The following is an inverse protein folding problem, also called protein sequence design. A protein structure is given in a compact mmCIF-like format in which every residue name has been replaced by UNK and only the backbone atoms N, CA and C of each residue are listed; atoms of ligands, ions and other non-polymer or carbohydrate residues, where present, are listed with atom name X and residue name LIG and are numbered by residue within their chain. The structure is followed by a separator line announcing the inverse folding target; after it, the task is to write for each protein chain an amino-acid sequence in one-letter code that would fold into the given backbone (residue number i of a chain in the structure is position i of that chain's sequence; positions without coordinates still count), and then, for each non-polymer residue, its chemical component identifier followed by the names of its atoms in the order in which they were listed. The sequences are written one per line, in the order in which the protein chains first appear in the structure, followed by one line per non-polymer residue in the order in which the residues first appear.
data_IF_290459723228
#
_entry.id   IF_290459723228
#
_cell.length_a   1.000
_cell.length_b   1.000
_cell.length_c   1.000
_cell.angle_alpha   90.00
_cell.angle_beta   90.00
_cell.angle_gamma   90.00
#
_symmetry.space_group_name_H-M   'P 1'
#
loop_
_entity.id
_entity.type
_entity.pdbx_description
1 polymer ?
#
# COMPACT_ATOMS: atom_id res chain seq x y z
N UNK A 1 -18.14 -22.65 -16.62
CA UNK A 1 -17.70 -21.17 -16.29
C UNK A 1 -18.05 -20.46 -17.12
N UNK A 2 -18.63 -19.51 -17.28
CA UNK A 2 -18.40 -18.09 -18.24
C UNK A 2 -16.77 -17.35 -18.09
N UNK A 3 -16.44 -16.67 -19.45
CA UNK A 3 -15.55 -16.12 -19.10
C UNK A 3 -15.46 -15.23 -18.29
N UNK A 4 -16.48 -13.95 -18.85
CA UNK A 4 -16.35 -13.83 -16.92
C UNK A 4 -16.59 -13.78 -15.61
N UNK A 5 -17.00 -15.16 -15.39
CA UNK A 5 -16.53 -15.74 -14.20
C UNK A 5 -15.52 -16.02 -13.73
N UNK A 6 -14.31 -16.64 -15.12
CA UNK A 6 -12.58 -16.70 -14.93
C UNK A 6 -12.06 -15.67 -14.61
N UNK A 7 -12.67 -14.37 -15.50
CA UNK A 7 -11.70 -13.27 -15.21
C UNK A 7 -11.86 -12.84 -13.58
N UNK A 8 -13.25 -12.83 -13.25
CA UNK A 8 -13.47 -11.90 -11.85
C UNK A 8 -12.08 -12.91 -10.80
N UNK A 9 -12.84 -14.17 -10.74
CA UNK A 9 -11.60 -14.76 -10.17
C UNK A 9 -10.19 -14.75 -9.92
N UNK A 10 -10.22 -14.34 -11.16
CA UNK A 10 -8.32 -13.90 -11.49
C UNK A 10 -8.24 -12.85 -10.97
N UNK A 11 -9.19 -11.87 -10.52
CA UNK A 11 -8.43 -10.24 -9.96
C UNK A 11 -9.02 -10.52 -8.02
N UNK A 12 -10.25 -11.50 -8.15
CA UNK A 12 -10.29 -11.57 -6.93
C UNK A 12 -8.63 -12.74 -6.21
N UNK A 13 -8.14 -13.57 -6.72
CA UNK A 13 -6.99 -14.56 -6.66
C UNK A 13 -5.71 -12.99 -6.30
N UNK A 14 -5.68 -12.14 -7.41
CA UNK A 14 -4.93 -11.21 -7.40
C UNK A 14 -4.95 -10.12 -6.25
N UNK A 15 -5.70 -9.62 -5.98
CA UNK A 15 -6.25 -9.20 -4.70
C UNK A 15 -5.78 -9.74 -2.99
N UNK A 16 -6.31 -11.21 -3.18
CA UNK A 16 -5.95 -11.85 -2.13
C UNK A 16 -4.26 -11.90 -2.18
N UNK A 17 -3.03 -12.62 -2.83
CA UNK A 17 -1.76 -12.73 -3.28
C UNK A 17 -1.39 -10.88 -2.66
N UNK A 18 -2.07 -9.99 -3.04
CA UNK A 18 -1.39 -8.37 -2.81
C UNK A 18 -1.55 -8.48 -1.41
N UNK A 19 -2.88 -9.05 -0.58
CA UNK A 19 -2.69 -8.41 0.61
C UNK A 19 -2.27 -9.49 1.74
N UNK A 20 -1.55 -11.09 1.02
CA UNK A 20 -0.67 -11.61 1.77
C UNK A 20 0.42 -11.08 1.19
N UNK A 21 1.24 -10.60 0.16
CA UNK A 21 2.34 -9.66 0.34
C UNK A 21 2.54 -8.67 0.79
N UNK A 22 1.23 -7.70 0.78
CA UNK A 22 1.54 -6.55 1.66
C UNK A 22 2.04 -6.90 3.85
N UNK A 23 1.10 -7.93 3.86
CA UNK A 23 1.48 -8.91 5.28
C UNK A 23 2.97 -9.00 5.53
N UNK A 24 3.38 -9.78 4.60
CA UNK A 24 4.94 -10.15 4.52
C UNK A 24 5.85 -8.74 4.87
N UNK A 25 5.75 -8.41 3.46
CA UNK A 25 6.48 -6.84 3.48
C UNK A 25 6.23 -6.30 4.53
N UNK A 26 4.83 -6.06 5.18
CA UNK A 26 5.25 -5.08 6.32
C UNK A 26 5.75 -6.17 8.07
N UNK A 27 5.72 -7.18 7.82
CA UNK A 27 6.79 -7.83 8.70
C UNK A 27 7.38 -7.31 9.19
N UNK A 28 8.43 -8.16 7.67
CA UNK A 28 9.36 -7.85 7.09
C UNK A 28 10.63 -6.50 7.54
N UNK A 29 9.60 -5.36 7.41
CA UNK A 29 9.61 -3.68 7.41
C UNK A 29 9.67 -3.59 8.84
N UNK A 30 9.15 -4.15 9.76
CA UNK A 30 9.49 -4.73 11.56
C UNK A 30 10.68 -5.01 11.62
N UNK A 31 11.03 -6.02 11.64
CA UNK A 31 12.20 -6.47 11.59
C UNK A 31 13.58 -5.93 11.17
N UNK A 32 13.46 -5.94 10.05
CA UNK A 32 14.57 -4.52 9.21
C UNK A 32 14.64 -3.32 10.67
N UNK A 33 13.68 -2.78 10.87
CA UNK A 33 13.36 -1.67 11.93
C UNK A 33 13.90 -1.89 13.47
N UNK A 34 13.57 -3.11 13.92
CA UNK A 34 14.21 -3.64 15.08
C UNK A 34 15.80 -3.67 14.94
N UNK A 35 15.93 -4.11 13.35
CA UNK A 35 17.53 -3.90 13.60
C UNK A 35 17.81 -3.03 13.35
N UNK A 36 17.49 -1.65 13.40
CA UNK A 36 17.97 -0.37 12.86
C UNK A 36 18.18 -0.06 11.67
N UNK A 37 17.70 -1.38 10.54
CA UNK A 37 17.91 -1.14 9.16
C UNK A 37 17.09 -0.27 8.37
N UNK A 38 17.23 0.96 9.03
CA UNK A 38 15.79 2.45 8.81
C UNK A 38 15.57 2.41 7.08
N UNK A 39 16.73 2.81 6.36
CA UNK A 39 16.09 3.09 5.07
C UNK A 39 15.64 1.57 4.33
N UNK A 40 16.21 0.15 4.64
CA UNK A 40 15.33 -0.41 3.78
C UNK A 40 14.01 -1.03 4.89
N UNK A 41 13.52 -0.55 5.81
CA UNK A 41 12.43 -1.30 6.81
C UNK A 41 11.62 -0.20 5.73
N UNK A 42 12.06 1.04 5.55
CA UNK A 42 10.85 2.19 5.61
C UNK A 42 10.65 1.71 3.70
N UNK A 43 11.80 1.54 2.60
CA UNK A 43 11.43 0.82 1.79
C UNK A 43 10.36 -0.33 1.25
N UNK A 44 10.66 -1.18 2.38
CA UNK A 44 9.74 -2.58 2.65
C UNK A 44 8.26 -1.96 2.82
N UNK A 45 8.16 -1.11 3.78
CA UNK A 45 7.16 -0.39 4.00
C UNK A 45 6.14 0.39 3.47
N UNK A 46 6.93 0.94 2.52
CA UNK A 46 6.23 1.49 1.27
C UNK A 46 5.76 0.50 0.17
N UNK A 47 6.43 -0.14 -0.19
CA UNK A 47 6.00 -1.54 -0.86
C UNK A 47 5.02 -2.16 -0.31
N UNK A 48 4.87 -2.41 1.00
CA UNK A 48 3.47 -3.27 1.63
C UNK A 48 2.23 -1.93 1.54
N UNK A 49 2.15 -0.68 1.84
CA UNK A 49 1.59 0.48 1.63
C UNK A 49 0.89 -0.16 -0.19
N UNK A 50 1.54 0.17 -1.12
CA UNK A 50 1.53 -0.10 -2.59
C UNK A 50 0.31 -1.32 -2.80
N UNK A 51 0.84 -2.73 -2.42
CA UNK A 51 0.27 -3.85 -1.79
C UNK A 51 -1.37 -3.90 -1.29
N UNK A 52 -0.82 -3.02 -0.21
CA UNK A 52 -2.35 -2.84 0.26
C UNK A 52 -3.45 -1.97 -0.35
N UNK A 53 -2.97 -0.95 -0.80
CA UNK A 53 -3.87 -0.30 -2.19
C UNK A 53 -4.42 -1.00 -3.27
N UNK A 54 -3.01 -1.73 -3.90
CA UNK A 54 -3.68 -2.29 -5.11
C UNK A 54 -4.62 -3.52 -4.40
N UNK A 55 -4.76 -4.18 -3.39
CA UNK A 55 -5.52 -4.85 -3.18
C UNK A 55 -6.84 -4.77 -2.98
N UNK A 56 -6.90 -3.06 -2.17
CA UNK A 56 -7.94 -2.52 -2.16
C UNK A 56 -8.86 -1.91 -3.45
N UNK A 57 -7.79 -1.43 -4.17
CA UNK A 57 -8.28 -1.32 -5.61
C UNK A 57 -8.56 -2.11 -6.49
N UNK A 58 -8.57 -3.72 -6.37
CA UNK A 58 -8.95 -4.70 -7.27
C UNK A 58 -10.20 -5.00 -6.42
N UNK A 59 -10.48 -5.19 -5.16
CA UNK A 59 -11.82 -5.39 -4.63
C UNK A 59 -12.83 -4.42 -5.12
N UNK A 60 -12.42 -3.42 -5.44
CA UNK A 60 -13.54 -2.13 -5.58
C UNK A 60 -13.45 -2.66 -7.50
N UNK A 61 -12.47 -2.71 -8.14
CA UNK A 61 -13.09 -3.36 -9.35
C UNK A 61 -13.99 -4.84 -9.73
N UNK A 62 -13.51 -5.70 -8.77
CA UNK A 62 -14.41 -6.85 -8.98
C UNK A 62 -15.93 -6.16 -8.47
N UNK A 63 -16.07 -5.52 -7.46
CA UNK A 63 -17.79 -5.48 -6.33
C UNK A 63 -18.13 -4.49 -7.73
N UNK A 64 -17.70 -3.22 -8.51
CA UNK A 64 -18.42 -2.84 -9.48
C UNK A 64 -18.21 -3.46 -10.41
N UNK A 65 -17.54 -4.50 -10.98
CA UNK A 65 -17.79 -5.14 -11.78
C UNK A 65 -19.37 -6.32 -12.04
N UNK A 66 -19.20 -6.77 -11.06
CA UNK A 66 -20.12 -7.61 -10.37
C UNK A 66 -21.39 -7.17 -9.98
N UNK A 67 -21.84 -6.13 -9.45
CA UNK A 67 -23.10 -5.11 -8.93
C UNK A 67 -23.72 -4.34 -10.03
N UNK A 68 -22.98 -3.24 -11.08
CA UNK A 68 -23.35 -2.54 -11.71
C UNK A 68 -22.73 -2.78 -12.96
N UNK A 69 -22.86 -4.19 -13.59
CA UNK A 69 -22.45 -4.54 -14.96
C UNK A 69 -21.14 -3.80 -15.54
N UNK A 70 -20.14 -3.22 -14.64
CA UNK A 70 -19.13 -3.59 -14.79
C UNK A 70 -18.59 -2.39 -16.11
N UNK A 71 -17.40 -1.92 -15.93
CA UNK A 71 -16.39 -0.97 -16.83
C UNK A 71 -16.74 -1.90 -18.35
N UNK A 72 -16.67 -1.12 -19.20
CA UNK A 72 -17.10 -1.70 -20.35
C UNK A 72 -15.88 -2.87 -21.06
N UNK A 73 -16.71 -3.75 -22.11
CA UNK A 73 -15.32 -4.53 -22.38
C UNK A 73 -14.84 -5.27 -21.67
N UNK A 74 -15.02 -6.80 -21.55
CA UNK A 74 -13.70 -7.64 -21.18
C UNK A 74 -12.95 -7.49 -22.61
N UNK A 75 -11.36 -7.78 -21.95
CA UNK A 75 -10.30 -7.63 -22.81
C UNK A 75 -10.57 -6.14 -23.83
N UNK A 76 -11.11 -5.30 -23.35
CA UNK A 76 -10.93 -3.57 -24.89
C UNK A 76 -9.81 -3.06 -23.62
N UNK A 77 -9.64 -1.71 -24.33
CA UNK A 77 -8.62 -1.09 -24.28
C UNK A 77 -8.83 -0.36 -22.79
N UNK A 78 -9.96 0.03 -22.37
CA UNK A 78 -10.12 0.35 -20.92
C UNK A 78 -9.44 -0.98 -19.79
N UNK A 79 -9.77 -1.72 -19.82
CA UNK A 79 -9.42 -2.50 -19.12
C UNK A 79 -7.75 -3.10 -19.30
N UNK A 80 -7.22 -2.73 -19.98
CA UNK A 80 -5.79 -3.25 -20.44
C UNK A 80 -5.35 -1.52 -19.61
N UNK A 81 -5.85 -0.34 -19.56
CA UNK A 81 -5.36 0.95 -19.19
C UNK A 81 -5.37 0.82 -17.85
N UNK A 82 -6.38 0.39 -17.52
CA UNK A 82 -7.14 0.13 -15.70
C UNK A 82 -6.04 -0.73 -14.91
N UNK A 83 -5.71 -1.96 -15.72
CA UNK A 83 -4.63 -2.98 -15.01
C UNK A 83 -3.43 -2.25 -15.35
N UNK A 84 -2.64 -1.56 -15.88
CA UNK A 84 -1.68 -0.49 -15.88
C UNK A 84 -1.28 -0.02 -14.46
N UNK A 85 -2.32 0.57 -14.25
CA UNK A 85 -2.20 1.39 -13.30
C UNK A 85 -2.21 0.69 -11.70
N UNK A 86 -2.31 -1.04 -12.07
CA UNK A 86 -1.94 -1.34 -10.60
C UNK A 86 -0.16 -1.65 -10.41
N UNK A 87 0.53 -1.26 -12.00
CA UNK A 87 1.85 -1.49 -11.88
C UNK A 87 2.56 -0.76 -11.64
N UNK A 88 1.99 0.67 -11.48
CA UNK A 88 2.30 2.54 -11.47
C UNK A 88 2.48 2.37 -10.13
N UNK A 89 3.50 2.86 -9.92
CA UNK A 89 3.95 3.07 -7.98
C UNK A 89 3.11 4.08 -7.29
N UNK A 90 2.88 4.97 -8.40
CA UNK A 90 2.90 6.61 -7.65
C UNK A 90 0.89 6.39 -8.11
N UNK A 91 0.71 5.61 -9.12
CA UNK A 91 -0.97 5.64 -8.59
C UNK A 91 -1.03 4.63 -7.73
N UNK A 92 -0.44 3.69 -7.33
CA UNK A 92 -0.88 2.59 -6.20
C UNK A 92 -0.73 3.86 -4.77
N UNK A 93 0.15 4.68 -4.52
CA UNK A 93 0.37 5.88 -3.49
C UNK A 93 -0.65 6.70 -3.54
N UNK A 94 -0.99 6.80 -4.82
CA UNK A 94 -2.50 7.58 -5.23
C UNK A 94 -3.78 6.87 -4.84
N UNK A 95 -4.43 5.80 -5.13
CA UNK A 95 -4.93 5.17 -4.60
C UNK A 95 -4.94 4.85 -2.97
N UNK A 96 -3.89 4.43 -2.19
CA UNK A 96 -3.70 4.25 -1.07
C UNK A 96 -4.54 5.47 -0.10
N UNK A 97 -4.23 6.76 -0.26
CA UNK A 97 -4.36 7.73 -0.08
C UNK A 97 -6.01 8.54 0.05
N UNK A 98 -6.46 8.34 -1.47
CA UNK A 98 -7.94 8.39 -1.57
C UNK A 98 -8.71 7.95 -0.33
N UNK A 99 -8.61 6.12 -0.36
CA UNK A 99 -8.92 4.99 0.87
C UNK A 99 -9.01 5.52 1.96
N UNK A 100 -8.00 6.68 2.15
CA UNK A 100 -7.69 6.61 3.72
C UNK A 100 -8.22 8.38 3.71
N UNK A 101 -8.60 9.05 2.92
CA UNK A 101 -8.54 10.50 2.55
C UNK A 101 -9.06 11.32 4.16
N UNK A 102 -9.93 10.86 4.63
CA UNK A 102 -11.11 11.57 5.63
C UNK A 102 -9.96 11.37 6.84
N UNK A 103 -9.41 10.48 6.91
CA UNK A 103 -8.51 10.10 7.88
C UNK A 103 -6.88 10.50 7.68
N UNK A 104 -6.53 10.86 6.62
CA UNK A 104 -5.16 11.21 6.90
C UNK A 104 -5.09 12.64 6.84
N UNK A 105 -3.62 13.11 7.30
CA UNK A 105 -3.25 14.10 7.91
C UNK A 105 -2.86 14.81 6.34
N UNK A 106 -3.28 16.05 6.21
CA UNK A 106 -3.19 16.97 4.83
C UNK A 106 -1.46 17.08 4.69
N UNK A 107 -0.74 17.08 5.22
CA UNK A 107 0.94 17.27 4.80
C UNK A 107 1.23 15.88 4.25
N UNK A 108 0.92 15.11 4.88
CA UNK A 108 1.09 13.53 4.53
C UNK A 108 0.56 13.12 2.58
N UNK A 109 -0.98 13.88 2.99
CA UNK A 109 -1.91 13.44 1.63
C UNK A 109 -0.97 14.38 0.69
N UNK A 110 -0.67 15.90 0.98
CA UNK A 110 -0.18 16.21 -0.16
C UNK A 110 1.08 15.71 -0.94
N UNK A 111 2.03 15.15 0.26
CA UNK A 111 3.49 14.71 -0.01
C UNK A 111 3.17 13.18 -0.99
N UNK A 112 1.96 12.61 -0.80
CA UNK A 112 2.39 11.39 -0.76
C UNK A 112 1.20 11.28 -2.39
N UNK A 113 0.29 12.45 -2.75
CA UNK A 113 -0.50 12.62 -3.61
C UNK A 113 0.47 13.22 -4.72
N UNK A 114 1.83 13.40 -4.47
CA UNK A 114 2.82 13.56 -5.68
C UNK A 114 3.74 12.39 -5.95
N UNK A 115 4.67 12.80 -6.25
CA UNK A 115 6.22 11.74 -6.99
C UNK A 115 6.81 11.63 -5.69
N UNK A 116 6.73 12.50 -4.83
CA UNK A 116 7.54 12.57 -3.48
C UNK A 116 7.68 11.30 -2.96
N UNK A 117 6.68 10.54 -3.15
CA UNK A 117 6.89 9.54 -1.95
C UNK A 117 7.67 7.98 -2.20
N UNK A 118 7.25 8.20 -4.01
CA UNK A 118 8.11 7.52 -4.40
C UNK A 118 9.50 7.97 -4.93
N UNK A 119 9.98 9.38 -4.85
CA UNK A 119 11.39 9.83 -4.86
C UNK A 119 11.97 9.01 -3.41
N UNK A 120 10.89 9.50 -2.56
CA UNK A 120 11.54 8.97 -1.22
C UNK A 120 12.09 7.70 -1.12
N UNK A 121 10.83 6.98 -1.23
CA UNK A 121 11.03 5.41 -1.43
C UNK A 121 12.45 5.15 -2.07
N UNK A 122 12.73 5.39 -3.19
CA UNK A 122 13.93 5.33 -4.15
C UNK A 122 15.49 5.76 -3.46
N UNK A 123 15.19 7.37 -2.72
CA UNK A 123 16.08 7.67 -2.13
C UNK A 123 16.34 6.84 -0.80
N UNK A 124 15.90 5.64 -0.34
CA UNK A 124 15.61 4.59 0.56
C UNK A 124 17.15 3.66 0.82
N UNK A 125 17.05 3.26 -0.77
CA UNK A 125 18.12 1.95 -1.21
C UNK A 125 19.29 2.42 -1.93
N UNK A 126 19.15 3.26 -3.02
CA UNK A 126 20.00 4.01 -3.75
C UNK A 126 21.31 5.16 -3.35
N UNK A 127 22.19 5.04 -3.20
CA UNK A 127 23.15 5.63 -3.25
C UNK A 127 23.35 6.55 -4.78
N UNK A 128 23.45 7.71 -4.71
CA UNK A 128 23.47 8.81 -6.11
C UNK A 128 23.43 9.93 -5.61
N UNK A 129 23.05 10.53 -7.07
CA UNK A 129 22.96 12.13 -6.81
C UNK A 129 21.84 12.71 -7.12
N UNK A 130 21.42 13.80 -6.80
CA UNK A 130 20.03 14.65 -7.16
C UNK A 130 19.72 14.71 -8.45
N UNK A 131 18.46 14.36 -8.38
CA UNK A 131 17.95 14.28 -9.94
C UNK A 131 16.83 15.50 -10.34
N UNK A 132 17.28 16.46 -11.12
CA UNK A 132 16.41 17.16 -11.42
C UNK A 132 15.63 17.26 -12.78
N UNK A 133 14.35 17.18 -12.50
CA UNK A 133 13.83 16.95 -13.86
C UNK A 133 14.10 15.49 -14.52
N UNK A 134 14.64 15.42 -15.60
CA UNK A 134 15.69 14.35 -16.27
C UNK A 134 16.68 14.85 -16.30
N UNK A 135 17.11 15.42 -15.65
CA UNK A 135 18.98 15.67 -15.38
C UNK A 135 19.51 15.34 -14.27
N UNK A 136 20.69 15.08 -14.36
CA UNK A 136 21.25 14.46 -13.31
C UNK A 136 22.45 15.66 -12.30
N UNK A 137 22.17 16.01 -11.43
CA UNK A 137 22.48 17.09 -10.69
C UNK A 137 24.38 16.71 -10.93
N UNK A 138 25.57 17.13 -11.37
CA UNK A 138 26.52 15.78 -11.31
C UNK A 138 27.54 16.94 -9.96
N UNK A 139 27.07 18.67 -9.84
CA UNK A 139 27.49 19.04 -8.81
C UNK A 139 26.26 18.96 -7.05
N UNK A 140 25.79 18.16 -7.08
CA UNK A 140 24.98 17.61 -5.87
C UNK A 140 25.74 17.12 -4.61
N UNK A 141 25.34 16.68 -3.69
CA UNK A 141 25.81 15.72 -2.62
C UNK A 141 25.75 14.27 -3.01
N UNK A 142 26.31 13.41 -2.72
CA UNK A 142 25.80 12.30 -2.74
C UNK A 142 25.34 11.85 -1.56
N UNK A 143 23.85 11.70 -2.44
CA UNK A 143 22.74 10.83 -1.32
C UNK A 143 23.35 9.42 -0.85
N UNK A 144 23.00 9.28 0.20
CA UNK A 144 23.40 8.08 1.08
C UNK A 144 22.21 7.77 1.79
N UNK A 145 21.62 6.71 1.59
CA UNK A 145 20.24 6.00 2.02
C UNK A 145 20.28 6.27 3.84
N UNK A 146 21.15 6.01 4.79
CA UNK A 146 21.51 6.30 5.99
C UNK A 146 21.26 7.71 6.26
N UNK A 147 21.98 8.58 5.70
CA UNK A 147 21.70 9.88 5.76
C UNK A 147 19.99 10.36 5.52
N UNK A 148 19.49 9.75 4.82
CA UNK A 148 18.39 10.49 3.91
C UNK A 148 17.18 9.86 4.71
N UNK A 149 17.08 9.03 5.49
CA UNK A 149 16.11 8.16 6.08
C UNK A 149 16.31 7.70 7.60
N UNK A 150 15.28 8.77 8.35
CA UNK A 150 15.61 8.57 9.57
C UNK A 150 15.01 7.28 9.98
N UNK A 151 15.00 7.14 11.64
CA UNK A 151 14.14 6.27 12.60
C UNK A 151 12.42 6.51 11.70
N UNK A 152 12.33 8.00 12.42
CA UNK A 152 11.45 8.60 12.67
C UNK A 152 10.55 8.38 11.28
N UNK A 153 10.92 8.75 9.82
CA UNK A 153 10.45 8.14 8.37
C UNK A 153 10.35 6.76 8.28
N UNK A 154 10.99 5.91 8.90
CA UNK A 154 10.38 4.20 8.61
C UNK A 154 9.37 3.94 10.10
N UNK A 155 9.16 4.60 11.13
CA UNK A 155 8.44 4.25 11.78
C UNK A 155 6.54 4.54 11.73
N UNK A 156 6.85 5.80 11.17
CA UNK A 156 5.57 6.47 10.40
C UNK A 156 4.91 6.17 9.82
N UNK A 157 5.75 5.41 8.45
CA UNK A 157 4.57 4.52 7.41
C UNK A 157 4.64 3.22 8.21
N UNK A 158 5.14 2.23 8.41
CA UNK A 158 5.35 1.10 9.20
C UNK A 158 4.00 1.58 10.48
N UNK A 159 3.45 2.80 10.72
CA UNK A 159 2.55 2.98 12.08
C UNK A 159 1.14 3.27 11.05
N UNK A 160 1.43 3.53 9.84
CA UNK A 160 0.42 3.78 9.14
C UNK A 160 0.05 2.34 8.13
N UNK A 161 1.15 1.79 7.74
CA UNK A 161 0.33 0.06 7.52
C UNK A 161 -0.56 -0.51 8.53
N UNK A 162 0.13 -0.60 9.93
CA UNK A 162 -0.79 -1.33 10.70
C UNK A 162 -1.46 -0.78 10.92
N UNK A 163 -1.86 -0.04 11.33
CA UNK A 163 -3.12 0.76 11.52
C UNK A 163 -4.00 0.87 10.25
N UNK A 164 -3.50 0.73 9.42
CA UNK A 164 -4.75 0.61 7.95
C UNK A 164 -4.99 -1.29 7.90
N UNK A 165 -4.54 -1.74 8.20
CA UNK A 165 -4.73 -3.32 8.52
C UNK A 165 -5.00 -3.63 9.73
N UNK A 166 -5.15 -3.05 10.38
CA UNK A 166 -5.65 -3.12 11.47
C UNK A 166 -6.81 -2.73 11.64
N UNK A 167 -7.49 -1.19 10.73
CA UNK A 167 -9.11 -1.15 10.73
C UNK A 167 -9.93 -2.30 9.69
N UNK A 168 -8.99 -2.66 8.73
CA UNK A 168 -9.30 -3.62 7.75
C UNK A 168 -9.85 -4.56 8.41
N UNK A 169 -9.37 -5.27 9.48
CA UNK A 169 -8.93 -6.36 10.50
C UNK A 169 -10.67 -6.25 11.01
N UNK A 170 -10.90 -5.04 11.95
CA UNK A 170 -11.83 -4.29 12.52
C UNK A 170 -13.17 -4.18 12.22
N UNK A 171 -13.32 -3.63 11.04
CA UNK A 171 -14.32 -3.89 9.45
C UNK A 171 -14.87 -5.03 9.36
N UNK A 172 -13.95 -6.36 8.68
CA UNK A 172 -14.54 -7.50 8.61
C UNK A 172 -14.95 -8.29 9.78
N UNK A 173 -14.48 -7.75 11.01
CA UNK A 173 -14.89 -8.53 12.17
C UNK A 173 -16.43 -8.33 12.23
N UNK A 174 -16.43 -6.40 11.99
CA UNK A 174 -17.71 -5.83 12.83
C UNK A 174 -19.12 -5.90 11.71
N UNK A 175 -18.52 -6.14 10.63
CA UNK A 175 -19.32 -6.12 9.54
C UNK A 175 -20.13 -7.38 9.04
N UNK A 176 -19.68 -8.47 9.56
CA UNK A 176 -19.72 -10.21 9.33
C UNK A 176 -19.25 -10.59 7.75
N UNK A 177 -18.69 -9.50 7.13
CA UNK A 177 -18.28 -9.42 5.39
C UNK A 177 -18.07 -8.26 5.30
N UNK A 178 -16.83 -7.00 5.00
CA UNK A 178 -17.26 -5.58 4.66
C UNK A 178 -16.45 -5.07 3.17
N UNK A 179 -15.66 -6.10 2.42
CA UNK A 179 -15.74 -6.00 1.18
C UNK A 179 -14.30 -7.14 0.47
N UNK A 180 -14.84 -7.20 -0.57
CA UNK A 180 -13.58 -8.19 -1.35
C UNK A 180 -13.94 -9.52 -0.61
N UNK A 181 -12.99 -10.85 -1.74
CA UNK A 181 -13.30 -12.12 -2.00
C UNK A 181 -13.15 -12.70 -0.42
N UNK A 182 -13.98 -13.45 0.12
CA UNK A 182 -13.93 -14.24 0.80
C UNK A 182 -13.00 -14.87 1.69
N UNK A 183 -11.89 -15.33 0.62
CA UNK A 183 -10.44 -15.92 1.04
C UNK A 183 -9.97 -14.43 1.53
N UNK A 184 -10.25 -13.66 1.57
CA UNK A 184 -9.05 -12.19 1.83
C UNK A 184 -9.70 -11.83 3.48
N UNK A 185 -11.47 -12.16 3.76
CA UNK A 185 -11.96 -12.16 4.78
C UNK A 185 -10.96 -12.65 5.80
N UNK A 186 -10.93 -14.60 5.39
CA UNK A 186 -10.16 -14.93 6.38
C UNK A 186 -8.89 -15.17 6.64
N UNK A 187 -8.16 -14.29 6.27
CA UNK A 187 -6.23 -13.84 6.44
C UNK A 187 -7.02 -12.51 7.46
N UNK A 188 -7.96 -11.28 7.18
CA UNK A 188 -8.15 -10.55 7.57
C UNK A 188 -8.99 -10.37 9.01
N UNK A 189 -8.65 -11.30 9.88
CA UNK A 189 -8.98 -12.01 11.25
C UNK A 189 -8.92 -11.41 12.21
N UNK A 190 -9.92 -11.94 13.59
CA UNK A 190 -9.25 -11.63 14.79
C UNK A 190 -8.11 -12.47 15.09
N UNK A 191 -7.23 -13.14 14.82
CA UNK A 191 -5.97 -13.88 14.98
C UNK A 191 -5.05 -12.83 14.26
N UNK A 192 -5.17 -12.15 13.11
CA UNK A 192 -4.23 -11.42 12.53
C UNK A 192 -4.33 -10.00 13.35
N UNK A 193 -5.35 -9.36 13.84
CA UNK A 193 -6.00 -7.98 14.26
C UNK A 193 -5.00 -8.78 15.88
N UNK A 194 -4.68 -9.48 16.55
CA UNK A 194 -4.06 -9.44 17.53
C UNK A 194 -2.60 -9.58 17.37
N UNK A 195 -2.49 -10.38 16.76
CA UNK A 195 -1.25 -10.36 15.66
C UNK A 195 -0.51 -8.97 15.92
N UNK A 196 -1.36 -8.36 14.71
CA UNK A 196 -1.03 -6.31 14.65
C UNK A 196 -0.88 -5.95 15.59
N UNK A 197 -1.64 -5.95 16.31
CA UNK A 197 -1.47 -4.95 18.25
C UNK A 197 -0.38 -5.64 18.82
N UNK A 198 -0.02 -6.89 19.11
CA UNK A 198 1.75 -7.27 19.52
C UNK A 198 2.70 -6.46 18.67
N UNK A 199 2.82 -7.06 17.36
CA UNK A 199 3.68 -6.72 16.68
C UNK A 199 4.40 -5.27 16.89
N UNK A 200 3.29 -4.39 16.67
CA UNK A 200 3.37 -2.75 16.19
C UNK A 200 2.71 -1.89 17.43
N UNK A 201 3.22 -1.36 18.51
CA UNK A 201 2.59 -0.46 19.18
C UNK A 201 1.90 1.19 19.25
N UNK A 202 3.03 1.50 18.29
CA UNK A 202 2.98 2.91 18.18
C UNK A 202 2.35 2.95 17.52
N UNK A 203 1.26 4.18 17.86
CA UNK A 203 0.17 4.91 16.41
C UNK A 203 0.42 5.48 15.44
N UNK A 204 -0.05 5.36 14.27
CA UNK A 204 0.53 6.79 13.65
C UNK A 204 -0.08 8.07 13.65
N UNK A 205 0.90 9.26 13.31
CA UNK A 205 0.62 10.07 13.54
C UNK A 205 -0.30 11.02 11.82
N UNK A 206 -0.11 9.87 11.19
CA UNK A 206 -0.22 10.58 10.11
C UNK A 206 -1.64 9.99 9.59
N UNK A 207 -2.71 10.03 10.71
CA UNK A 207 -4.41 9.44 10.77
C UNK A 207 -4.47 10.45 11.71
N UNK A 208 -5.38 11.39 11.36
CA UNK A 208 -6.30 12.30 11.99
C UNK A 208 -7.48 11.61 12.82
N UNK A 209 -7.61 11.63 13.91
CA UNK A 209 -8.47 10.89 14.72
C UNK A 209 -8.00 9.94 15.63
N UNK A 210 -7.70 10.45 17.31
CA UNK A 210 -7.47 9.77 18.50
C UNK A 210 -8.83 9.28 19.19
#
# INVERSE_FOLDING_TARGET
MSKVSRRIKKFEKLSVESIKNALRLHKDSILLFENKSYPSAYQLSVLSLEEIAKSGWIDHYVDVSTTNNGLPEPDGEDEQNWIKLLYIHTSKHFAFINQNFHSLDKEFYDFASTSNLEFKKQKSIYVGLERERRKINTKSKILIPTKQIKQKDASEIIALNNQCLLNQCLNNINNEHYYGPYEKYTILNTDLLNELKKKWKIKSKLLKGK
#
